data_IF_374331022332
#
_entry.id   IF_374331022332
#
_cell.length_a   1.000
_cell.length_b   1.000
_cell.length_c   1.000
_cell.angle_alpha   90.00
_cell.angle_beta   90.00
_cell.angle_gamma   90.00
#
_symmetry.space_group_name_H-M   'P 1'
#
loop_
_entity.id
_entity.type
_entity.pdbx_description
1 polymer ?
#
# COMPACT_ATOMS: atom_id res chain seq x y z
N UNK A 1 -9.93 -1.03 34.25
CA UNK A 1 -10.11 -0.51 32.60
C UNK A 1 -8.93 -1.11 31.97
N UNK A 2 -8.94 -2.32 31.63
CA UNK A 2 -8.04 -2.70 30.71
C UNK A 2 -7.27 -2.21 29.20
N UNK A 3 -6.33 -1.64 29.08
CA UNK A 3 -5.63 -1.44 27.42
C UNK A 3 -5.96 -2.24 26.49
N UNK A 4 -6.62 -1.84 25.89
CA UNK A 4 -6.86 -3.23 25.16
C UNK A 4 -5.39 -3.20 24.22
N UNK A 5 -4.95 -3.94 24.14
CA UNK A 5 -3.56 -4.16 23.47
C UNK A 5 -3.67 -4.21 21.58
N UNK A 6 -2.97 -3.11 21.37
CA UNK A 6 -3.29 -2.90 19.83
C UNK A 6 -2.62 -3.89 18.95
N UNK A 7 -3.19 -4.52 18.26
CA UNK A 7 -2.56 -5.54 17.60
C UNK A 7 -2.06 -4.61 16.09
N UNK A 8 -0.78 -4.62 16.26
CA UNK A 8 -0.11 -4.20 15.31
C UNK A 8 -0.26 -4.99 13.97
N UNK A 9 -0.92 -4.10 12.79
CA UNK A 9 -1.69 -4.96 11.57
C UNK A 9 0.25 -5.08 10.61
N UNK A 10 0.18 -6.46 10.69
CA UNK A 10 1.29 -6.69 9.51
C UNK A 10 1.94 -6.67 8.35
N UNK A 11 0.94 -6.56 7.61
CA UNK A 11 1.00 -6.08 6.29
C UNK A 11 2.06 -6.94 5.32
N UNK A 12 1.53 -8.50 5.48
CA UNK A 12 1.97 -9.43 5.23
C UNK A 12 1.53 -9.61 3.58
N UNK A 13 0.23 -9.31 3.07
CA UNK A 13 -0.15 -8.76 1.69
C UNK A 13 0.44 -8.10 0.51
N UNK A 14 1.51 -7.10 1.42
CA UNK A 14 1.96 -5.64 1.15
C UNK A 14 3.18 -6.59 -0.42
N UNK A 15 3.96 -7.83 -0.03
CA UNK A 15 5.21 -8.19 -0.34
C UNK A 15 4.42 -8.74 -1.71
N UNK A 16 3.58 -9.38 -1.71
CA UNK A 16 3.21 -9.99 -2.67
C UNK A 16 2.16 -9.14 -3.70
N UNK A 17 1.11 -8.06 -3.08
CA UNK A 17 1.12 -6.58 -3.77
C UNK A 17 2.18 -6.26 -4.83
N UNK A 18 3.35 -5.60 -4.37
CA UNK A 18 4.26 -4.92 -4.51
C UNK A 18 5.05 -5.73 -5.93
N UNK A 19 4.99 -6.99 -5.42
CA UNK A 19 5.66 -8.39 -6.73
C UNK A 19 4.87 -8.40 -7.93
N UNK A 20 3.60 -8.38 -7.92
CA UNK A 20 2.21 -8.20 -8.71
C UNK A 20 2.72 -7.04 -9.44
N UNK A 21 2.65 -5.55 -8.74
CA UNK A 21 3.09 -3.96 -9.42
C UNK A 21 4.24 -4.20 -10.30
N UNK A 22 5.67 -4.92 -9.62
CA UNK A 22 6.55 -4.81 -10.32
C UNK A 22 6.97 -5.67 -11.40
N UNK A 23 5.70 -6.88 -11.21
CA UNK A 23 6.04 -7.97 -12.50
C UNK A 23 5.14 -7.42 -13.62
N UNK A 24 3.91 -6.28 -13.25
CA UNK A 24 2.58 -5.93 -14.14
C UNK A 24 3.29 -6.06 -15.26
N UNK A 25 2.64 -6.61 -16.48
CA UNK A 25 2.25 -6.68 -18.22
C UNK A 25 2.14 -4.78 -18.43
N UNK A 26 1.56 -4.35 -17.82
CA UNK A 26 1.10 -2.62 -17.75
C UNK A 26 0.94 -2.31 -16.78
N UNK A 27 1.62 -1.13 -16.62
CA UNK A 27 1.22 0.36 -15.57
C UNK A 27 -0.09 0.99 -16.25
N UNK A 28 -0.72 0.25 -16.64
CA UNK A 28 -2.04 1.10 -16.85
C UNK A 28 -3.33 -0.17 -17.03
N UNK A 29 -3.16 -0.57 -15.79
CA UNK A 29 -4.30 -1.97 -14.97
C UNK A 29 -4.83 -1.63 -13.44
N UNK A 30 -6.04 -2.26 -13.62
CA UNK A 30 -6.43 -2.50 -11.92
C UNK A 30 -6.63 -4.02 -11.53
N UNK A 31 -6.15 -4.32 -10.71
CA UNK A 31 -6.53 -5.94 -10.36
C UNK A 31 -6.88 -6.16 -8.76
N UNK A 32 -7.54 -6.82 -8.66
CA UNK A 32 -7.64 -7.25 -6.61
C UNK A 32 -6.55 -8.04 -6.28
N UNK A 33 -6.21 -7.68 -5.25
CA UNK A 33 -4.84 -8.48 -4.29
C UNK A 33 -5.24 -8.07 -2.92
N UNK A 34 -5.81 -9.41 -2.02
CA UNK A 34 -6.09 -9.78 -0.65
C UNK A 34 -7.47 -8.90 -0.20
N UNK A 35 -8.02 -8.65 -1.18
CA UNK A 35 -8.99 -8.19 -1.01
C UNK A 35 -9.08 -6.32 -1.14
N UNK A 36 -7.58 -6.16 -1.60
CA UNK A 36 -7.54 -5.10 -2.16
C UNK A 36 -7.66 -4.48 -3.64
N UNK A 37 -8.41 -3.34 -3.43
CA UNK A 37 -7.95 -2.80 -4.96
C UNK A 37 -6.72 -2.00 -5.25
N UNK A 38 -5.94 -2.34 -6.52
CA UNK A 38 -4.63 -1.87 -6.43
C UNK A 38 -5.32 -1.17 -7.97
N UNK A 39 -5.07 0.14 -8.07
CA UNK A 39 -4.67 0.92 -9.46
C UNK A 39 -3.48 1.31 -9.51
N UNK A 40 -2.91 0.62 -11.14
CA UNK A 40 -1.75 1.19 -11.52
C UNK A 40 -2.32 2.21 -12.87
N UNK A 41 -1.49 3.66 -13.05
CA UNK A 41 -1.46 4.46 -13.48
C UNK A 41 -0.52 5.23 -14.27
N UNK A 42 -0.27 4.93 -15.55
CA UNK A 42 0.97 5.43 -16.09
C UNK A 42 1.34 6.51 -17.40
N UNK A 43 1.78 7.30 -17.34
CA UNK A 43 2.03 8.24 -18.61
C UNK A 43 3.11 7.68 -19.74
N UNK A 44 4.10 6.84 -18.97
CA UNK A 44 5.74 6.50 -19.79
C UNK A 44 5.76 4.61 -18.97
N UNK A 45 6.78 4.16 -19.33
CA UNK A 45 7.29 2.99 -19.58
C UNK A 45 7.96 2.84 -18.30
N UNK A 46 8.72 3.89 -17.83
CA UNK A 46 9.27 4.07 -17.01
C UNK A 46 9.00 4.38 -15.54
N UNK A 47 7.84 4.83 -15.61
CA UNK A 47 7.04 5.00 -14.18
C UNK A 47 6.02 4.53 -13.97
N UNK A 48 5.31 4.17 -12.29
CA UNK A 48 4.01 3.96 -11.96
C UNK A 48 3.65 4.76 -10.75
N UNK A 49 2.66 4.79 -11.15
CA UNK A 49 1.58 5.45 -10.11
C UNK A 49 0.75 4.37 -9.53
N UNK A 50 0.42 4.36 -7.86
CA UNK A 50 0.12 3.01 -7.30
C UNK A 50 -0.65 3.68 -6.28
N UNK A 51 -2.30 3.17 -6.42
CA UNK A 51 -3.07 3.41 -5.56
C UNK A 51 -3.94 2.24 -4.89
N UNK A 52 -3.51 1.64 -3.98
CA UNK A 52 -4.13 0.82 -2.98
C UNK A 52 -5.00 0.92 -2.50
N UNK A 53 -6.47 0.72 -2.61
CA UNK A 53 -7.64 1.00 -1.61
C UNK A 53 -7.64 0.01 -0.47
N UNK A 54 -8.45 0.23 0.55
CA UNK A 54 -8.91 -0.53 1.52
C UNK A 54 -9.79 -1.48 1.13
N UNK A 55 -10.05 -1.41 0.30
CA UNK A 55 -10.90 -2.52 -0.15
C UNK A 55 -10.90 -3.00 -1.58
N UNK A 56 -11.55 -4.23 -1.98
CA UNK A 56 -12.15 -4.41 -3.68
C UNK A 56 -12.52 -3.60 -4.64
N UNK A 57 -12.65 -2.41 -3.94
CA UNK A 57 -14.01 -1.04 -4.23
C UNK A 57 -13.08 0.40 -4.01
N UNK A 58 -13.11 1.39 -5.31
CA UNK A 58 -12.60 2.67 -5.33
C UNK A 58 -13.03 3.37 -3.96
N UNK A 59 -14.57 2.90 -3.65
CA UNK A 59 -15.10 3.82 -3.04
C UNK A 59 -14.92 3.53 -1.21
N UNK A 60 -13.85 2.63 -0.95
CA UNK A 60 -13.55 2.13 0.18
C UNK A 60 -13.00 2.91 1.13
N UNK A 61 -12.20 4.14 0.07
CA UNK A 61 -11.34 5.19 0.73
C UNK A 61 -9.44 4.07 0.18
N UNK A 62 -8.57 5.60 0.07
CA UNK A 62 -7.15 5.14 0.04
C UNK A 62 -7.07 4.10 1.03
N UNK A 63 -5.82 3.40 0.80
CA UNK A 63 -5.01 2.45 1.82
C UNK A 63 -3.48 3.63 1.84
N UNK A 64 -2.83 3.73 0.26
CA UNK A 64 -1.76 4.25 0.19
C UNK A 64 -1.71 4.18 -1.36
N UNK A 65 -1.11 6.11 -1.48
CA UNK A 65 -0.67 6.14 -2.76
C UNK A 65 1.06 6.34 -2.83
N UNK A 66 1.08 6.17 -4.22
CA UNK A 66 2.78 6.35 -4.08
C UNK A 66 3.24 5.80 -5.38
N UNK A 67 4.34 6.55 -6.07
CA UNK A 67 5.16 6.50 -7.18
C UNK A 67 5.84 5.57 -7.29
N UNK A 68 6.52 5.28 -8.49
CA UNK A 68 7.90 4.25 -8.27
C UNK A 68 8.53 4.74 -9.88
N UNK A 69 9.53 5.67 -9.77
CA UNK A 69 9.93 5.79 -10.97
C UNK A 69 11.07 4.44 -11.18
N UNK A 70 11.05 3.83 -12.29
CA UNK A 70 11.73 2.92 -12.20
C UNK A 70 13.12 2.97 -13.07
N UNK A 71 13.56 4.34 -13.83
CA UNK A 71 14.86 4.86 -14.04
C UNK A 71 15.81 5.27 -12.87
N UNK A 72 14.86 6.47 -11.85
CA UNK A 72 16.23 6.77 -10.92
C UNK A 72 15.96 6.15 -9.59
N UNK A 73 15.30 5.07 -9.85
CA UNK A 73 14.77 4.57 -8.36
C UNK A 73 14.30 5.11 -7.08
N UNK A 74 13.44 6.38 -7.52
CA UNK A 74 12.97 6.57 -6.73
C UNK A 74 11.50 6.67 -6.10
N UNK A 75 11.19 5.98 -5.04
CA UNK A 75 10.07 5.84 -4.20
C UNK A 75 9.17 6.86 -3.70
N UNK A 76 8.13 7.65 -4.31
CA UNK A 76 7.51 8.50 -3.74
C UNK A 76 6.17 8.64 -3.19
N UNK A 77 6.13 8.83 -1.75
CA UNK A 77 4.76 8.63 -1.31
C UNK A 77 3.71 9.69 -1.43
N UNK A 78 2.54 10.03 -1.83
CA UNK A 78 1.69 11.02 -1.94
C UNK A 78 0.93 10.82 -0.71
N UNK A 79 0.24 9.86 -0.54
CA UNK A 79 -0.11 9.50 1.02
C UNK A 79 -0.38 8.01 1.46
N UNK A 80 -0.31 7.61 2.88
CA UNK A 80 -0.48 6.20 3.45
C UNK A 80 -1.05 6.59 4.43
N UNK A 81 -2.03 4.91 5.09
CA UNK A 81 -2.87 4.92 6.16
C UNK A 81 -1.85 4.96 7.60
N UNK A 82 -0.51 4.70 7.29
CA UNK A 82 0.34 5.05 8.58
C UNK A 82 1.72 4.49 8.29
N UNK A 83 2.79 4.64 9.09
CA UNK A 83 4.19 4.65 9.07
C UNK A 83 4.50 2.86 9.00
N UNK A 84 3.86 2.48 9.60
CA UNK A 84 4.02 0.51 9.67
C UNK A 84 3.72 0.20 8.03
N UNK A 85 2.77 0.64 7.40
CA UNK A 85 2.58 0.31 6.32
C UNK A 85 3.63 1.10 5.18
N UNK A 86 3.69 2.39 5.06
CA UNK A 86 4.77 2.54 4.68
C UNK A 86 6.55 2.28 4.43
N UNK A 87 6.61 1.84 6.18
CA UNK A 87 8.30 1.38 5.97
C UNK A 87 7.99 -0.05 5.83
N UNK A 88 6.77 -1.09 5.46
CA UNK A 88 6.58 -2.49 5.34
C UNK A 88 6.64 -2.15 3.39
N UNK A 89 6.58 -1.23 2.96
CA UNK A 89 6.06 -0.93 1.10
C UNK A 89 8.17 -0.68 0.96
N UNK A 90 8.25 0.20 1.66
CA UNK A 90 9.62 0.79 1.63
C UNK A 90 10.64 -0.58 1.24
N UNK A 91 10.72 -1.55 2.57
CA UNK A 91 11.23 -2.78 2.98
C UNK A 91 11.45 -3.82 1.73
N UNK A 92 10.12 -3.72 1.38
CA UNK A 92 9.71 -4.55 -0.29
C UNK A 92 10.03 -4.03 -1.53
N UNK A 93 10.35 -3.14 -1.90
CA UNK A 93 11.09 -2.34 -2.72
C UNK A 93 12.47 -3.00 -2.46
N UNK A 94 12.66 -2.27 -1.37
CA UNK A 94 14.78 -2.47 -1.49
C UNK A 94 14.77 -3.67 -1.91
N UNK A 95 14.13 -5.03 -1.33
CA UNK A 95 13.85 -6.33 -1.34
C UNK A 95 14.75 -6.48 -3.12
N UNK A 96 13.27 -5.69 -3.58
CA UNK A 96 13.31 -6.32 -5.37
C UNK A 96 14.18 -6.01 -5.75
N UNK A 97 14.88 -4.34 -5.81
CA UNK A 97 15.76 -3.32 -6.22
C UNK A 97 17.26 -3.71 -5.34
N UNK A 98 17.69 -4.38 -4.48
CA UNK A 98 19.10 -4.68 -4.38
C UNK A 98 19.69 -5.26 -5.12
N UNK A 99 21.30 -4.37 -5.55
CA UNK A 99 21.88 -3.46 -4.87
C UNK A 99 21.77 -2.02 -5.35
N UNK A 100 20.60 -1.43 -6.15
CA UNK A 100 20.35 -0.11 -6.53
C UNK A 100 19.93 0.71 -5.23
N UNK A 101 20.63 1.70 -4.85
CA UNK A 101 19.75 2.90 -3.86
C UNK A 101 18.62 3.57 -4.16
N UNK A 102 17.27 2.59 -3.80
CA UNK A 102 16.30 3.47 -3.54
C UNK A 102 16.16 4.41 -2.99
N UNK A 103 15.90 5.68 -3.61
CA UNK A 103 15.59 6.78 -2.69
C UNK A 103 14.02 7.10 -2.71
N UNK A 104 13.75 7.50 -1.10
CA UNK A 104 12.43 7.54 -0.79
C UNK A 104 12.39 9.23 -0.10
N UNK A 105 10.91 9.73 -1.24
CA UNK A 105 10.37 11.19 -0.75
C UNK A 105 9.06 10.83 -0.56
N UNK A 106 8.62 12.02 0.28
CA UNK A 106 7.01 11.79 0.40
C UNK A 106 6.41 13.77 -0.21
N UNK A 107 5.27 13.78 -0.21
CA UNK A 107 4.65 14.47 -0.15
C UNK A 107 4.61 15.77 1.21
N UNK A 108 4.39 16.75 1.37
CA UNK A 108 4.80 17.44 2.24
C UNK A 108 2.94 17.75 3.38
N UNK A 109 2.29 16.71 2.74
CA UNK A 109 1.49 16.73 3.56
C UNK A 109 1.33 15.71 4.52
N UNK A 110 0.81 16.60 6.12
CA UNK A 110 1.13 15.79 7.37
C UNK A 110 0.20 14.34 7.29
N UNK A 111 0.97 13.29 8.16
CA UNK A 111 0.24 12.42 8.07
C UNK A 111 -1.30 12.66 9.20
N UNK A 112 -2.48 12.18 8.73
CA UNK A 112 -3.16 12.05 9.76
C UNK A 112 -3.36 10.79 10.21
N UNK A 113 -2.29 10.74 11.76
CA UNK A 113 -2.53 9.61 12.75
C UNK A 113 -4.08 8.89 12.99
N UNK A 114 -4.90 9.07 12.18
CA UNK A 114 -6.75 8.76 12.90
C UNK A 114 -6.15 7.26 13.09
N UNK A 115 -6.27 7.04 14.23
CA UNK A 115 -5.78 5.50 14.48
C UNK A 115 -7.16 4.70 14.15
N UNK A 116 -7.27 4.13 13.04
CA UNK A 116 -8.16 3.14 12.64
C UNK A 116 -7.86 1.75 12.53
N UNK A 117 -8.49 0.71 12.79
CA UNK A 117 -7.99 -0.93 12.79
C UNK A 117 -9.39 -1.52 11.54
N UNK A 118 -8.47 -2.16 11.06
CA UNK A 118 -9.38 -3.03 10.15
C UNK A 118 -9.20 -4.38 10.43
N UNK A 119 -10.05 -5.17 10.38
CA UNK A 119 -10.20 -6.86 10.88
C UNK A 119 -10.48 -7.40 9.50
N UNK A 120 -9.82 -8.57 9.15
CA UNK A 120 -9.82 -9.32 7.94
C UNK A 120 -10.52 -10.74 8.16
N UNK A 121 -10.92 -11.39 7.68
CA UNK A 121 -11.07 -12.75 7.84
C UNK A 121 -10.36 -13.45 6.84
N UNK A 122 -9.14 -14.02 7.52
CA UNK A 122 -8.29 -15.08 7.22
C UNK A 122 -8.81 -16.28 6.26
N UNK A 123 -9.66 -16.86 6.65
CA UNK A 123 -10.63 -17.78 5.91
C UNK A 123 -11.62 -17.42 4.40
N UNK A 124 -11.49 -16.63 4.36
CA UNK A 124 -12.91 -16.03 3.04
C UNK A 124 -12.31 -14.87 3.06
N UNK A 125 -11.58 -14.90 1.35
CA UNK A 125 -11.72 -13.89 0.68
C UNK A 125 -12.39 -12.33 0.16
N UNK A 126 -13.51 -12.59 0.19
CA UNK A 126 -14.46 -12.45 -0.57
C UNK A 126 -15.70 -11.59 1.16
N UNK A 127 -15.07 -11.50 2.02
CA UNK A 127 -15.75 -10.85 3.13
C UNK A 127 -14.83 -9.35 2.82
N UNK A 128 -15.78 -8.33 3.05
CA UNK A 128 -14.77 -6.98 2.99
C UNK A 128 -14.53 -6.53 4.56
N UNK A 129 -13.25 -6.25 5.06
CA UNK A 129 -12.88 -5.98 6.12
C UNK A 129 -13.86 -4.88 7.03
N UNK A 130 -13.67 -5.19 8.14
CA UNK A 130 -14.54 -3.79 9.25
C UNK A 130 -13.98 -2.94 9.28
N UNK A 131 -14.15 -1.79 9.87
CA UNK A 131 -13.40 -0.63 10.07
C UNK A 131 -13.80 -0.61 11.16
N UNK A 132 -12.59 -0.12 12.47
CA UNK A 132 -13.00 0.25 13.39
C UNK A 132 -12.30 1.81 13.79
N UNK A 133 -13.03 2.85 14.44
CA UNK A 133 -12.23 4.30 14.86
C UNK A 133 -12.13 4.01 15.90
N UNK A 134 -11.00 4.22 16.79
CA UNK A 134 -10.10 4.33 17.92
C UNK A 134 -10.32 5.28 18.27
N UNK A 135 -10.82 5.35 19.97
CA UNK A 135 -11.23 6.62 20.45
C UNK A 135 -10.44 6.76 21.63
#
# INVERSE_FOLDING_TARGET
MAKKKERKKTYKFIEKLIDKVTTSKSNNTEFVCYGHLVELLSGTEDYVSVTIYNTDDRYGGGMADFDFDYLTKELHFVSSEGKALTEKIIATFRMFYSPRRIRVSYDELEYEDEDTTYEYDETDEYVPPVKHLNK
#
